data_IF_711608240462
#
_entry.id   IF_711608240462
#
_cell.length_a   1.000
_cell.length_b   1.000
_cell.length_c   1.000
_cell.angle_alpha   90.00
_cell.angle_beta   90.00
_cell.angle_gamma   90.00
#
_symmetry.space_group_name_H-M   'P 1'
#
loop_
_entity.id
_entity.type
_entity.pdbx_description
1 polymer ?
#
# COMPACT_ATOMS: atom_id res chain seq x y z
N UNK A 1 16.64 3.69 -20.61
CA UNK A 1 17.00 3.56 -19.22
C UNK A 1 15.24 3.19 -18.76
N UNK A 2 14.27 3.94 -19.87
CA UNK A 2 12.75 4.02 -18.64
C UNK A 2 12.16 2.29 -18.97
N UNK A 3 12.77 1.88 -20.06
CA UNK A 3 11.87 -0.33 -20.30
C UNK A 3 12.52 -0.69 -18.96
N UNK A 4 13.52 0.15 -18.31
CA UNK A 4 14.44 -0.99 -17.07
C UNK A 4 13.49 -0.62 -15.56
N UNK A 5 13.38 0.49 -15.39
CA UNK A 5 12.73 1.31 -14.87
C UNK A 5 10.94 0.61 -14.47
N UNK A 6 10.21 0.46 -15.39
CA UNK A 6 8.84 -0.25 -16.08
C UNK A 6 8.95 -1.67 -15.55
N UNK A 7 10.06 -2.52 -15.84
CA UNK A 7 10.09 -3.72 -15.58
C UNK A 7 10.81 -3.71 -13.59
N UNK A 8 11.43 -3.27 -13.11
CA UNK A 8 11.72 -2.89 -11.82
C UNK A 8 10.30 -2.49 -11.09
N UNK A 9 9.29 -1.63 -11.74
CA UNK A 9 7.89 -0.79 -10.87
C UNK A 9 7.39 -2.39 -11.40
N UNK A 10 6.70 -3.22 -12.14
CA UNK A 10 6.37 -4.40 -12.34
C UNK A 10 6.66 -5.35 -11.28
N UNK A 11 7.94 -5.44 -11.23
CA UNK A 11 8.64 -6.29 -10.24
C UNK A 11 8.24 -6.27 -8.56
N UNK A 12 8.03 -5.09 -8.10
CA UNK A 12 7.83 -4.37 -6.75
C UNK A 12 6.27 -4.67 -6.85
N UNK A 13 5.12 -4.23 -7.81
CA UNK A 13 3.93 -4.63 -7.35
C UNK A 13 3.73 -5.91 -7.35
N UNK A 14 4.69 -7.02 -8.25
CA UNK A 14 4.00 -8.76 -8.42
C UNK A 14 4.50 -8.75 -6.57
N UNK A 15 5.74 -8.38 -6.27
CA UNK A 15 6.23 -8.64 -4.75
C UNK A 15 5.67 -7.86 -3.72
N UNK A 16 4.71 -7.05 -4.04
CA UNK A 16 3.20 -6.95 -2.73
C UNK A 16 2.45 -7.16 -3.11
N UNK A 17 2.14 -7.54 -4.49
CA UNK A 17 0.77 -8.43 -4.24
C UNK A 17 1.15 -9.90 -3.93
N UNK A 18 2.16 -10.32 -3.84
CA UNK A 18 2.58 -11.73 -3.51
C UNK A 18 2.52 -11.56 -2.04
N UNK A 19 3.25 -10.87 -0.95
CA UNK A 19 3.16 -10.65 0.62
C UNK A 19 2.01 -10.41 0.78
N UNK A 20 0.70 -10.09 0.42
CA UNK A 20 -0.66 -9.30 1.19
C UNK A 20 -1.35 -10.86 0.58
N UNK A 21 -0.92 -11.25 -0.36
CA UNK A 21 -1.67 -12.92 -0.53
C UNK A 21 -1.31 -13.69 0.47
N UNK A 22 -0.44 -14.11 0.78
CA UNK A 22 0.52 -14.89 1.21
C UNK A 22 0.10 -14.34 2.84
N UNK A 23 -0.15 -12.91 3.31
CA UNK A 23 -0.71 -12.75 4.62
C UNK A 23 -1.85 -13.05 4.58
N UNK A 24 -2.85 -12.70 3.79
CA UNK A 24 -4.41 -13.41 3.79
C UNK A 24 -4.56 -15.18 3.74
N UNK A 25 -3.60 -15.68 3.20
CA UNK A 25 -3.06 -17.01 3.90
C UNK A 25 -3.03 -16.96 4.87
N UNK A 26 -2.06 -16.25 5.76
CA UNK A 26 -1.80 -16.90 7.07
C UNK A 26 -3.20 -16.68 7.82
N UNK A 27 -3.70 -15.56 7.57
CA UNK A 27 -4.60 -14.94 8.35
C UNK A 27 -5.66 -16.13 8.21
N UNK A 28 -6.43 -16.49 6.99
CA UNK A 28 -6.96 -17.39 7.48
C UNK A 28 -6.72 -18.78 7.87
N UNK A 29 -5.44 -19.34 8.04
CA UNK A 29 -5.06 -20.33 9.05
C UNK A 29 -4.76 -20.26 10.50
N UNK A 30 -4.72 -18.88 10.55
CA UNK A 30 -4.43 -18.45 11.94
C UNK A 30 -5.31 -18.11 12.80
N UNK A 31 -6.88 -17.73 12.28
CA UNK A 31 -7.87 -17.08 12.59
C UNK A 31 -7.08 -16.03 12.90
N UNK A 32 -6.00 -15.59 13.16
CA UNK A 32 -5.66 -13.46 12.73
C UNK A 32 -6.21 -12.55 11.70
N UNK A 33 -6.51 -11.51 12.16
CA UNK A 33 -6.70 -10.37 11.10
C UNK A 33 -5.26 -9.76 11.29
N UNK A 34 -4.58 -10.04 10.53
CA UNK A 34 -3.20 -8.79 10.28
C UNK A 34 -3.39 -7.97 9.03
N UNK A 35 -3.30 -6.48 9.09
CA UNK A 35 -3.27 -5.86 8.10
C UNK A 35 -2.68 -6.48 6.53
N UNK A 36 -3.27 -5.94 5.73
CA UNK A 36 -2.55 -5.63 4.02
C UNK A 36 -0.86 -5.18 4.76
N UNK A 37 0.15 -6.28 3.84
CA UNK A 37 1.74 -5.32 4.27
C UNK A 37 2.31 -3.94 3.51
N UNK A 38 1.23 -4.03 1.95
CA UNK A 38 0.73 -2.10 1.59
C UNK A 38 -0.07 -2.42 1.18
N UNK A 39 -0.62 -1.45 1.26
CA UNK A 39 -1.85 -0.86 0.60
C UNK A 39 -2.25 0.97 0.46
N UNK A 40 -2.70 1.27 -0.17
CA UNK A 40 -3.24 2.59 -0.53
C UNK A 40 -4.38 2.89 -0.95
N UNK A 41 -5.14 3.19 0.30
CA UNK A 41 -6.54 3.67 -0.13
C UNK A 41 -6.68 5.00 -0.58
N UNK A 42 -7.68 5.51 -0.80
CA UNK A 42 -8.61 7.23 -1.30
C UNK A 42 -9.51 7.16 -0.99
N UNK A 43 -9.83 7.61 0.46
CA UNK A 43 -11.26 7.52 0.93
C UNK A 43 -11.66 9.50 1.07
N UNK A 44 -12.59 9.68 0.89
CA UNK A 44 -13.30 11.06 0.20
C UNK A 44 -12.48 12.12 0.83
N UNK A 45 -12.10 11.86 2.20
CA UNK A 45 -12.02 12.63 3.30
C UNK A 45 -10.24 12.45 3.24
N UNK A 46 -9.53 11.00 3.32
CA UNK A 46 -8.30 10.80 3.89
C UNK A 46 -7.48 9.95 2.77
N UNK A 47 -6.04 9.83 2.81
CA UNK A 47 -5.13 9.04 2.17
C UNK A 47 -4.97 8.06 3.13
N UNK A 48 -5.23 6.66 3.01
CA UNK A 48 -4.14 5.80 3.78
C UNK A 48 -3.37 5.42 3.36
N UNK A 49 -2.38 5.11 4.11
CA UNK A 49 -1.12 4.09 3.34
C UNK A 49 -0.70 3.30 4.40
N UNK A 50 -1.08 1.85 4.68
CA UNK A 50 -0.55 0.74 4.83
C UNK A 50 0.79 0.38 4.47
N UNK A 51 1.87 0.34 5.17
CA UNK A 51 2.64 -0.33 5.37
C UNK A 51 3.62 -0.98 6.29
N UNK A 52 3.73 -2.26 6.15
CA UNK A 52 4.51 -3.15 7.14
C UNK A 52 3.68 -3.72 8.17
N UNK A 53 2.18 -3.14 8.07
CA UNK A 53 1.40 -3.46 9.50
C UNK A 53 1.40 -1.90 9.95
N UNK A 54 2.21 -1.16 9.73
CA UNK A 54 1.86 0.41 10.10
C UNK A 54 0.73 1.01 9.05
N UNK A 55 -0.16 2.14 9.47
CA UNK A 55 -1.01 2.73 9.05
C UNK A 55 -0.47 4.61 9.50
N UNK A 56 -0.39 5.03 8.21
CA UNK A 56 -0.63 6.52 8.23
C UNK A 56 -1.61 7.35 7.28
N UNK A 57 -2.36 7.23 8.37
CA UNK A 57 -3.67 8.38 7.32
C UNK A 57 -3.28 10.03 7.68
N UNK A 58 -3.40 10.25 6.09
CA UNK A 58 -3.57 11.80 6.20
C UNK A 58 -4.68 12.38 5.36
N UNK A 59 -5.20 13.61 6.17
CA UNK A 59 -6.16 14.54 5.85
C UNK A 59 -5.96 14.88 4.43
N UNK A 60 -6.63 14.77 3.35
CA UNK A 60 -6.54 15.29 1.84
C UNK A 60 -6.52 16.54 2.18
N UNK A 61 -7.15 17.16 2.72
CA UNK A 61 -7.27 19.08 3.20
C UNK A 61 -5.66 19.27 3.23
N UNK A 62 -5.36 18.39 4.13
CA UNK A 62 -3.54 19.05 5.00
C UNK A 62 -2.67 18.83 3.90
N UNK A 63 -3.16 17.43 2.65
CA UNK A 63 -2.20 17.69 1.72
C UNK A 63 -2.23 18.31 -0.01
N UNK A 64 -3.49 18.91 0.02
CA UNK A 64 -3.56 19.84 -0.76
C UNK A 64 -2.98 21.62 -0.56
N UNK A 65 -2.18 21.50 0.30
CA UNK A 65 -1.26 22.57 0.66
C UNK A 65 0.55 22.39 0.46
N UNK A 66 0.74 21.20 -0.14
CA UNK A 66 1.60 20.82 -0.42
C UNK A 66 2.40 20.66 -1.75
N UNK A 67 1.19 20.62 -2.73
CA UNK A 67 1.37 20.35 -3.96
C UNK A 67 0.71 21.66 -5.02
N UNK A 68 1.52 22.70 -4.61
CA UNK A 68 1.70 23.80 -5.63
C UNK A 68 2.78 23.58 -6.39
N UNK A 69 1.96 22.77 -7.59
CA UNK A 69 3.29 22.48 -8.94
C UNK A 69 2.79 23.42 -9.89
#
# INVERSE_FOLDING_TARGET
MLKKMVCVAILLLLVVCGLNISNQAINSLTMENRGPVFAINLDESNISIHLLGENHLYPKDKLSNVIIL
#
